data_IF_841007681858
#
_entry.id   IF_841007681858
#
_cell.length_a   1.000
_cell.length_b   1.000
_cell.length_c   1.000
_cell.angle_alpha   90.00
_cell.angle_beta   90.00
_cell.angle_gamma   90.00
#
_symmetry.space_group_name_H-M   'P 1'
#
loop_
_entity.id
_entity.type
_entity.pdbx_description
1 polymer ?
#
# COMPACT_ATOMS: atom_id res chain seq x y z
N UNK A 1 9.70 6.19 10.15
CA UNK A 1 10.94 7.29 10.80
C UNK A 1 11.77 6.64 11.73
N UNK A 2 11.15 6.02 12.56
CA UNK A 2 12.32 5.38 13.76
C UNK A 2 12.73 4.53 13.65
N UNK A 3 11.64 3.35 12.95
CA UNK A 3 12.53 2.01 12.19
C UNK A 3 13.91 2.25 11.21
N UNK A 4 13.88 3.21 10.66
CA UNK A 4 15.07 3.80 9.69
C UNK A 4 16.21 4.47 10.87
N UNK A 5 16.17 4.96 11.83
CA UNK A 5 16.32 5.83 12.46
C UNK A 5 17.46 4.27 13.66
N UNK A 6 16.63 4.21 14.25
CA UNK A 6 17.08 3.02 15.24
C UNK A 6 17.34 1.62 14.68
N UNK A 7 17.54 1.62 13.12
CA UNK A 7 17.74 0.42 12.62
C UNK A 7 19.40 -0.10 13.11
N UNK A 8 20.14 0.78 12.91
CA UNK A 8 21.89 0.93 13.15
C UNK A 8 22.01 0.73 14.43
N UNK A 9 21.48 0.44 15.87
CA UNK A 9 21.79 0.39 16.95
C UNK A 9 22.22 -1.30 17.57
N UNK A 10 20.87 -1.99 16.95
CA UNK A 10 21.57 -3.58 17.50
C UNK A 10 20.62 -4.46 16.50
N UNK A 11 20.59 -5.56 16.63
CA UNK A 11 19.85 -6.31 16.06
C UNK A 11 18.35 -6.50 16.40
N UNK A 12 18.04 -6.23 17.83
CA UNK A 12 16.65 -6.55 18.47
C UNK A 12 16.24 -5.36 18.01
N UNK A 13 16.75 -4.09 17.93
CA UNK A 13 16.06 -2.70 17.33
C UNK A 13 16.02 -2.97 16.00
N UNK A 14 16.53 -3.21 14.79
CA UNK A 14 16.40 -3.63 13.82
C UNK A 14 15.19 -4.14 13.47
N UNK A 15 14.79 -5.62 13.78
CA UNK A 15 13.98 -5.97 13.50
C UNK A 15 12.52 -5.78 14.19
N UNK A 16 12.95 -4.87 15.75
CA UNK A 16 11.58 -4.72 16.42
C UNK A 16 11.17 -3.65 15.72
N UNK A 17 11.69 -2.46 15.26
CA UNK A 17 11.11 -1.34 14.48
C UNK A 17 11.09 -1.69 13.02
N UNK A 18 11.39 -2.29 12.69
CA UNK A 18 10.93 -2.69 11.37
C UNK A 18 9.58 -3.57 11.10
N UNK A 19 9.17 -4.25 12.17
CA UNK A 19 8.31 -4.68 12.73
C UNK A 19 7.00 -4.49 12.52
N UNK A 20 7.37 -2.62 13.53
CA UNK A 20 6.53 -2.24 14.00
C UNK A 20 6.04 -0.93 12.64
N UNK A 21 7.25 -0.77 11.77
CA UNK A 21 7.01 -0.31 10.31
C UNK A 21 5.84 -1.00 9.60
N UNK A 22 6.02 -2.14 9.23
CA UNK A 22 5.04 -3.25 8.53
C UNK A 22 3.75 -3.33 9.29
N UNK A 23 3.64 -3.13 10.69
CA UNK A 23 2.03 -2.93 11.46
C UNK A 23 1.50 -1.87 11.28
N UNK A 24 2.53 -0.52 10.48
CA UNK A 24 1.97 0.52 10.52
C UNK A 24 1.46 0.61 9.20
N UNK A 25 2.20 0.27 8.53
CA UNK A 25 1.38 0.12 7.00
C UNK A 25 -0.09 -0.81 6.37
N UNK A 26 0.16 -1.97 7.44
CA UNK A 26 -0.98 -2.68 7.67
C UNK A 26 -2.25 -2.01 8.11
N UNK A 27 -2.26 -1.23 9.28
CA UNK A 27 -2.84 -0.65 9.78
C UNK A 27 -3.30 1.17 9.03
N UNK A 28 -2.58 1.35 8.22
CA UNK A 28 -2.79 2.96 7.45
C UNK A 28 -3.84 2.25 6.13
N UNK A 29 -3.56 0.75 5.47
CA UNK A 29 -4.24 0.21 4.53
C UNK A 29 -5.60 -0.09 5.01
N UNK A 30 -5.56 -0.53 6.27
CA UNK A 30 -7.41 -1.32 6.66
C UNK A 30 -7.97 -0.13 6.88
N UNK A 31 -7.48 1.26 7.54
CA UNK A 31 -8.18 2.88 8.00
C UNK A 31 -8.52 3.08 6.56
N UNK A 32 -7.27 2.74 5.54
CA UNK A 32 -7.85 3.74 4.40
C UNK A 32 -9.24 3.02 3.73
N UNK A 33 -9.33 1.42 3.80
CA UNK A 33 -10.46 0.94 3.15
C UNK A 33 -11.49 0.92 4.23
N UNK A 34 -11.52 1.54 5.69
CA UNK A 34 -12.80 2.08 6.09
C UNK A 34 -13.13 3.15 5.83
N UNK A 35 -12.47 4.13 5.71
CA UNK A 35 -12.56 6.01 5.28
C UNK A 35 -13.36 5.26 3.85
N UNK A 36 -12.69 5.05 2.87
CA UNK A 36 -13.15 4.63 1.61
C UNK A 36 -14.59 3.88 1.32
N UNK A 37 -14.77 3.04 2.27
CA UNK A 37 -16.02 1.99 2.45
C UNK A 37 -17.27 3.03 3.15
N UNK A 38 -16.84 4.01 4.08
CA UNK A 38 -17.70 4.67 4.40
C UNK A 38 -18.33 6.06 4.15
N UNK A 39 -16.98 6.46 3.58
CA UNK A 39 -17.47 7.85 3.18
C UNK A 39 -17.14 8.55 1.62
N UNK A 40 -16.89 7.30 0.88
CA UNK A 40 -16.24 7.06 -0.31
C UNK A 40 -17.46 6.08 -1.37
N UNK A 41 -17.58 5.57 -1.34
CA UNK A 41 -18.42 4.11 -1.40
C UNK A 41 -19.68 4.84 -2.20
N UNK A 42 -20.28 4.74 -3.42
CA UNK A 42 -21.82 4.32 -4.01
C UNK A 42 -22.82 3.38 -3.63
N UNK A 43 -23.56 3.86 -4.00
CA UNK A 43 -24.86 2.74 -3.09
C UNK A 43 -24.53 1.50 -4.07
N UNK A 44 -24.86 1.60 -5.26
CA UNK A 44 -24.54 0.66 -6.33
C UNK A 44 -23.19 -0.17 -6.02
N UNK A 45 -22.03 0.05 -5.69
CA UNK A 45 -21.11 -0.66 -4.84
C UNK A 45 -21.56 -1.19 -3.72
N UNK A 46 -21.68 -0.59 -2.86
CA UNK A 46 -22.24 -1.45 -1.40
C UNK A 46 -22.77 -2.47 -1.61
N UNK A 47 -23.76 -2.31 -2.68
CA UNK A 47 -24.97 -3.47 -2.61
C UNK A 47 -24.30 -4.40 -2.77
N UNK A 48 -22.93 -4.82 -3.33
CA UNK A 48 -22.76 -5.62 -4.21
C UNK A 48 -20.87 -6.26 -3.01
N UNK A 49 -20.55 -5.10 -2.24
CA UNK A 49 -19.37 -5.42 -1.58
C UNK A 49 -19.44 -5.74 0.02
N UNK A 50 -20.56 -5.38 0.58
CA UNK A 50 -20.94 -4.80 1.83
C UNK A 50 -20.87 -5.59 3.19
N UNK A 51 -20.99 -7.45 2.52
CA UNK A 51 -20.75 -8.15 3.42
C UNK A 51 -18.78 -8.84 3.33
N UNK A 52 -17.98 -8.35 2.71
CA UNK A 52 -17.50 -9.00 2.25
C UNK A 52 -16.00 -8.07 2.56
N UNK A 53 -16.59 -7.07 2.08
CA UNK A 53 -15.29 -5.78 1.78
C UNK A 53 -14.38 -5.41 3.24
N UNK A 54 -15.29 -5.27 4.04
CA UNK A 54 -14.36 -5.50 5.75
C UNK A 54 -13.30 -5.90 5.68
N UNK A 55 -14.29 -7.43 5.70
CA UNK A 55 -13.22 -8.90 6.63
C UNK A 55 -12.16 -8.92 5.01
N UNK A 56 -11.96 -9.09 3.74
CA UNK A 56 -11.28 -9.24 3.36
C UNK A 56 -10.33 -8.46 3.25
N UNK A 57 -10.91 -6.79 3.49
CA UNK A 57 -9.51 -5.49 3.82
C UNK A 57 -8.52 -5.85 4.97
N UNK A 58 -9.30 -6.26 6.10
CA UNK A 58 -8.60 -7.07 7.55
C UNK A 58 -8.04 -8.34 7.36
N UNK A 59 -8.01 -9.32 6.01
CA UNK A 59 -7.30 -10.35 5.68
C UNK A 59 -5.92 -10.14 5.08
N UNK A 60 -6.56 -9.03 4.20
CA UNK A 60 -5.42 -8.69 3.16
C UNK A 60 -4.19 -7.44 4.32
N UNK A 61 -5.04 -7.11 4.69
CA UNK A 61 -3.92 -5.96 5.62
C UNK A 61 -2.64 -7.04 6.89
N UNK A 62 -3.43 -7.91 7.63
CA UNK A 62 -2.96 -9.33 8.40
C UNK A 62 -1.94 -10.16 7.05
N UNK A 63 -2.30 -10.37 5.73
CA UNK A 63 -1.60 -10.95 4.92
C UNK A 63 -0.41 -10.18 4.42
N UNK A 64 -0.41 -9.15 4.24
CA UNK A 64 0.73 -8.28 3.79
C UNK A 64 1.58 -7.65 4.92
N UNK A 65 1.06 -7.61 6.34
CA UNK A 65 2.03 -7.59 7.38
C UNK A 65 2.51 -8.82 7.85
N UNK A 66 2.29 -9.98 7.60
CA UNK A 66 2.91 -11.28 7.85
C UNK A 66 3.56 -11.60 7.05
N UNK A 67 3.28 -11.05 5.36
CA UNK A 67 4.24 -11.29 4.56
C UNK A 67 5.66 -10.37 4.64
N UNK A 68 5.70 -9.29 4.81
CA UNK A 68 7.16 -8.00 5.10
C UNK A 68 7.38 -9.00 6.69
N UNK A 69 6.87 -9.38 7.48
CA UNK A 69 7.89 -9.78 8.73
C UNK A 69 8.42 -10.85 8.36
N UNK A 70 7.28 -11.58 7.89
CA UNK A 70 7.95 -13.31 7.55
C UNK A 70 9.26 -12.70 6.32
N UNK A 71 9.05 -12.15 4.82
CA UNK A 71 10.22 -12.14 4.70
C UNK A 71 11.13 -11.07 5.04
N UNK A 72 11.27 -10.62 5.67
CA UNK A 72 12.60 -9.50 6.80
C UNK A 72 13.30 -10.64 7.47
N UNK A 73 12.32 -11.25 8.35
CA UNK A 73 12.90 -12.28 8.92
C UNK A 73 13.90 -13.63 8.54
N UNK A 74 13.02 -13.94 7.10
CA UNK A 74 13.46 -15.09 6.48
C UNK A 74 14.55 -14.94 5.39
N UNK A 75 14.71 -13.17 5.49
CA UNK A 75 15.72 -12.15 4.15
C UNK A 75 16.92 -13.00 3.69
N UNK A 76 17.78 -13.62 4.39
CA UNK A 76 18.80 -14.40 4.36
C UNK A 76 19.04 -15.48 3.71
N UNK A 77 17.42 -16.27 3.69
CA UNK A 77 17.44 -17.51 3.03
C UNK A 77 16.58 -18.09 1.91
N UNK A 78 16.16 -16.26 2.02
CA UNK A 78 14.85 -15.98 0.75
C UNK A 78 15.72 -15.60 -0.76
N UNK A 79 15.25 -16.43 -1.77
CA UNK A 79 15.55 -15.49 -3.29
C UNK A 79 15.00 -13.99 -2.95
N UNK A 80 15.86 -13.43 -3.50
CA UNK A 80 15.26 -11.74 -3.70
C UNK A 80 13.93 -11.32 -4.84
N UNK A 81 13.68 -12.56 -5.46
CA UNK A 81 12.55 -12.17 -5.85
C UNK A 81 11.64 -12.88 -5.03
N UNK A 82 11.20 -13.72 -4.91
CA UNK A 82 10.50 -14.36 -3.39
C UNK A 82 10.00 -13.48 -2.65
N UNK A 83 11.29 -13.15 -2.05
CA UNK A 83 11.18 -11.84 -0.74
C UNK A 83 10.27 -10.74 -1.49
N UNK A 84 10.11 -10.13 -2.56
CA UNK A 84 9.74 -9.25 -3.15
C UNK A 84 8.26 -9.81 -3.83
N UNK A 85 7.71 -10.73 -4.13
CA UNK A 85 6.58 -11.11 -4.15
C UNK A 85 5.70 -11.68 -2.87
N UNK A 86 6.00 -12.07 -2.01
CA UNK A 86 5.79 -12.25 -0.49
C UNK A 86 4.93 -10.53 -0.12
N UNK A 87 5.67 -9.72 -0.80
CA UNK A 87 5.67 -8.63 0.01
C UNK A 87 5.28 -7.53 -1.01
N UNK A 88 4.96 -7.52 -2.36
CA UNK A 88 4.32 -6.76 -3.25
C UNK A 88 2.98 -7.26 -3.48
N UNK A 89 2.39 -8.43 -3.52
CA UNK A 89 1.55 -9.18 -4.03
C UNK A 89 0.49 -8.81 -3.16
N UNK A 90 0.63 -9.26 -1.69
CA UNK A 90 -0.20 -8.86 -0.78
C UNK A 90 -0.95 -7.30 -0.87
N UNK A 91 0.33 -6.61 -0.79
CA UNK A 91 0.43 -4.71 -0.95
C UNK A 91 -0.63 -4.60 -2.02
N UNK A 92 -0.67 -5.07 -3.51
CA UNK A 92 -1.69 -4.34 -4.20
C UNK A 92 -2.63 -5.21 -4.28
N UNK A 93 -2.74 -6.70 -4.39
CA UNK A 93 -4.21 -6.77 -3.76
C UNK A 93 -5.48 -6.09 -3.22
N UNK A 94 -4.38 -5.83 -1.40
CA UNK A 94 -4.83 -4.96 -0.50
C UNK A 94 -5.20 -3.70 -1.01
N UNK A 95 -4.38 -2.55 -1.99
CA UNK A 95 -4.89 -1.49 -2.87
C UNK A 95 -5.74 -1.84 -3.50
N UNK A 96 -6.04 -2.76 -4.38
CA UNK A 96 -7.11 -2.85 -5.60
C UNK A 96 -8.33 -3.01 -4.84
N UNK A 97 -8.78 -3.68 -3.60
CA UNK A 97 -9.78 -4.03 -2.87
C UNK A 97 -9.83 -2.34 -2.70
N UNK A 98 -8.86 -1.56 -1.74
CA UNK A 98 -9.05 -0.39 -0.83
C UNK A 98 -9.72 0.32 -2.00
N UNK A 99 -9.07 0.94 -2.85
CA UNK A 99 -9.32 1.58 -3.97
C UNK A 99 -10.75 1.68 -4.83
N UNK A 100 -11.52 0.22 -4.92
CA UNK A 100 -12.45 -0.30 -5.54
C UNK A 100 -13.71 0.95 -5.28
N UNK A 101 -14.31 1.50 -4.27
CA UNK A 101 -15.15 2.22 -4.32
C UNK A 101 -14.65 3.93 -4.89
N UNK A 102 -13.88 4.35 -4.81
CA UNK A 102 -13.15 5.54 -5.39
C UNK A 102 -12.91 5.06 -6.62
N UNK A 103 -12.63 4.28 -7.26
CA UNK A 103 -12.56 4.01 -8.75
C UNK A 103 -13.77 3.72 -9.31
N UNK A 104 -14.96 3.47 -8.67
CA UNK A 104 -16.35 3.37 -8.67
C UNK A 104 -16.80 4.67 -8.95
N UNK A 105 -16.38 5.51 -7.82
CA UNK A 105 -16.87 6.90 -7.89
C UNK A 105 -16.64 7.58 -8.99
N UNK A 106 -15.27 7.75 -9.36
CA UNK A 106 -14.88 8.15 -10.10
C UNK A 106 -15.58 7.88 -12.13
N UNK A 107 -15.73 6.36 -11.87
CA UNK A 107 -16.11 6.04 -13.00
C UNK A 107 -17.61 6.26 -13.16
N UNK A 108 -18.56 6.42 -12.05
CA UNK A 108 -19.50 6.72 -12.24
C UNK A 108 -20.15 8.00 -12.48
N UNK A 109 -19.43 9.18 -11.87
CA UNK A 109 -19.24 10.29 -11.67
C UNK A 109 -19.44 11.05 -13.49
N UNK A 110 -17.87 10.39 -14.26
CA UNK A 110 -17.48 10.43 -15.67
C UNK A 110 -19.02 9.88 -16.76
N UNK A 111 -19.03 8.78 -16.04
CA UNK A 111 -20.58 8.31 -16.39
C UNK A 111 -21.51 9.32 -17.15
N UNK A 112 -21.93 9.84 -15.53
CA UNK A 112 -23.51 10.08 -15.09
C UNK A 112 -23.27 12.31 -16.27
N UNK A 113 -21.70 12.28 -15.81
CA UNK A 113 -21.63 13.64 -16.83
C UNK A 113 -21.21 15.07 -14.73
N UNK A 114 -21.30 14.46 -14.13
CA UNK A 114 -21.10 14.43 -12.66
C UNK A 114 -19.92 16.04 -12.84
N UNK A 115 -20.06 17.14 -11.98
CA UNK A 115 -19.13 17.93 -12.18
C UNK A 115 -18.83 18.43 -10.09
N UNK A 116 -18.83 17.11 -10.13
CA UNK A 116 -18.05 16.65 -8.26
C UNK A 116 -16.50 17.20 -8.69
N UNK A 117 -16.35 18.48 -7.94
CA UNK A 117 -14.83 18.59 -7.54
C UNK A 117 -13.97 17.62 -6.81
N UNK A 118 -14.73 16.83 -5.98
CA UNK A 118 -14.07 16.00 -5.01
C UNK A 118 -13.53 14.66 -6.22
N UNK A 119 -14.57 14.60 -6.99
CA UNK A 119 -13.57 12.96 -7.72
C UNK A 119 -12.11 13.71 -8.88
N UNK A 120 -12.11 14.95 -8.98
CA UNK A 120 -10.74 15.32 -9.29
C UNK A 120 -9.69 14.68 -8.45
N UNK A 121 -9.86 15.13 -6.62
CA UNK A 121 -9.22 15.05 -5.98
C UNK A 121 -8.88 13.38 -5.29
N UNK A 122 -9.59 12.30 -5.93
CA UNK A 122 -10.01 11.05 -5.93
C UNK A 122 -8.63 10.29 -7.18
N UNK A 123 -9.17 11.07 -8.26
CA UNK A 123 -8.15 10.66 -9.44
C UNK A 123 -6.89 11.01 -9.22
N UNK A 124 -6.62 12.01 -8.69
CA UNK A 124 -4.57 12.72 -8.37
C UNK A 124 -4.56 11.47 -7.47
N UNK A 125 -5.06 11.42 -6.30
CA UNK A 125 -4.87 10.46 -4.80
C UNK A 125 -4.15 8.91 -5.78
N UNK A 126 -5.03 8.62 -6.71
CA UNK A 126 -4.57 7.40 -7.55
C UNK A 126 -3.66 7.48 -7.95
N UNK A 127 -3.47 8.55 -9.17
CA UNK A 127 -2.44 8.46 -9.68
C UNK A 127 -1.15 9.24 -8.53
N UNK A 128 -0.72 9.54 -7.98
CA UNK A 128 0.03 9.92 -6.81
C UNK A 128 0.56 8.35 -6.11
N UNK A 129 -0.46 7.65 -5.83
CA UNK A 129 -0.28 6.37 -5.31
C UNK A 129 0.35 5.84 -6.45
N UNK A 130 -0.05 5.46 -7.18
CA UNK A 130 1.06 4.28 -8.34
C UNK A 130 2.46 5.06 -8.44
N UNK A 131 2.25 5.96 -8.82
CA UNK A 131 3.58 6.46 -8.66
C UNK A 131 4.58 6.23 -8.11
N UNK A 132 4.15 6.46 -6.54
CA UNK A 132 4.73 6.19 -5.52
C UNK A 132 5.26 4.91 -5.48
N UNK A 133 4.37 4.03 -5.65
CA UNK A 133 4.66 2.18 -5.88
C UNK A 133 5.19 2.09 -6.51
N UNK A 134 5.27 2.75 -7.99
CA UNK A 134 6.33 2.74 -9.14
C UNK A 134 7.86 2.75 -8.49
N UNK A 135 8.12 3.96 -7.92
CA UNK A 135 9.13 4.42 -7.65
C UNK A 135 9.62 3.52 -6.38
N UNK A 136 8.76 2.83 -5.13
CA UNK A 136 8.88 2.17 -4.39
C UNK A 136 9.21 0.33 -4.73
N UNK A 137 8.39 -0.19 -5.76
CA UNK A 137 9.25 -1.23 -6.67
C UNK A 137 10.43 -1.52 -7.70
N UNK A 138 10.33 0.28 -8.27
CA UNK A 138 11.35 -0.05 -9.24
C UNK A 138 12.55 1.55 -8.31
N UNK A 139 13.65 0.88 -8.71
CA UNK A 139 14.23 2.15 -7.91
C UNK A 139 15.33 3.15 -8.89
N UNK A 140 14.18 3.56 -9.19
CA UNK A 140 14.97 4.94 -10.18
C UNK A 140 14.28 6.22 -9.36
N UNK A 141 15.84 7.37 -9.70
CA UNK A 141 17.22 6.90 -10.38
C UNK A 141 18.36 6.31 -10.34
N UNK A 142 18.32 5.46 -8.96
CA UNK A 142 19.76 4.67 -8.38
C UNK A 142 19.70 3.53 -9.58
N UNK A 143 19.16 3.11 -10.19
CA UNK A 143 19.38 1.92 -10.95
C UNK A 143 19.96 2.61 -12.35
N UNK A 144 19.94 3.84 -12.52
CA UNK A 144 20.23 4.28 -14.00
C UNK A 144 21.95 5.17 -13.62
N UNK A 145 21.68 5.79 -12.29
CA UNK A 145 23.22 6.35 -11.80
C UNK A 145 23.38 5.33 -10.67
N UNK A 146 24.14 4.68 -10.35
CA UNK A 146 24.81 3.61 -9.33
C UNK A 146 25.91 4.77 -8.49
N UNK A 147 25.68 4.91 -7.30
CA UNK A 147 26.40 5.66 -6.66
C UNK A 147 26.61 6.91 -6.28
N UNK A 148 25.39 7.85 -6.91
CA UNK A 148 25.04 9.60 -7.20
C UNK A 148 23.68 9.57 -6.85
N UNK A 149 23.01 8.04 -6.41
CA UNK A 149 21.94 8.79 -5.55
C UNK A 149 21.95 8.12 -4.18
N UNK A 150 22.77 8.10 -3.39
CA UNK A 150 23.14 7.69 -2.38
C UNK A 150 22.41 8.47 -1.34
N UNK A 151 22.34 9.73 -1.31
CA UNK A 151 21.74 10.94 -0.36
C UNK A 151 20.37 11.38 -0.63
N UNK A 152 20.70 11.90 -1.95
CA UNK A 152 19.57 12.41 -2.93
C UNK A 152 18.57 11.36 -4.27
N UNK A 153 17.23 10.98 -4.29
CA UNK A 153 16.93 9.90 -5.33
C UNK A 153 17.35 8.76 -5.05
N UNK A 154 17.31 8.17 -3.54
CA UNK A 154 17.29 6.68 -3.81
C UNK A 154 15.80 6.09 -4.01
#
# INVERSE_FOLDING_TARGET
ALAHLLSAKSELSYYTFYFLDYVGVALYQYGSALAHYYYAIEKEWHTRVQGLFLPAAAFLAWLTCFGCCYGKYASPELPKLTHKLFQVVPSALAYCLDISPVVHRIYSCYRDGCSDPVVAYHFYHVVFFLIGAYFFCCPHPESLFPGRCDFIGQ
#
